data_IF_838919981181
#
_entry.id   IF_838919981181
#
_cell.length_a   1.000
_cell.length_b   1.000
_cell.length_c   1.000
_cell.angle_alpha   90.00
_cell.angle_beta   90.00
_cell.angle_gamma   90.00
#
_symmetry.space_group_name_H-M   'P 1'
#
loop_
_entity.id
_entity.type
_entity.pdbx_description
1 polymer ?
#
# COMPACT_ATOMS: atom_id res chain seq x y z
N UNK A 1 -49.31 -27.23 7.55
CA UNK A 1 -48.41 -27.39 8.71
C UNK A 1 -46.85 -26.24 7.57
N UNK A 2 -47.32 -25.09 7.60
CA UNK A 2 -45.64 -24.45 6.99
C UNK A 2 -44.60 -23.75 7.87
N UNK A 3 -43.57 -24.25 7.25
CA UNK A 3 -42.65 -23.01 7.32
C UNK A 3 -40.94 -24.14 6.21
N UNK A 4 -41.06 -23.42 5.05
CA UNK A 4 -40.26 -22.30 4.90
C UNK A 4 -38.57 -22.90 4.82
N UNK A 5 -38.61 -23.12 3.13
CA UNK A 5 -37.55 -22.98 2.26
C UNK A 5 -36.23 -22.36 2.81
N UNK A 6 -35.38 -22.61 3.07
CA UNK A 6 -34.48 -21.88 4.10
C UNK A 6 -33.33 -21.02 2.85
N UNK A 7 -34.65 -19.63 3.13
CA UNK A 7 -33.81 -18.26 2.80
C UNK A 7 -32.36 -18.23 3.02
N UNK A 8 -31.37 -19.08 2.65
CA UNK A 8 -29.99 -18.88 2.80
C UNK A 8 -29.18 -18.74 1.39
N UNK A 9 -29.84 -17.70 0.76
CA UNK A 9 -28.82 -16.94 -0.09
C UNK A 9 -28.01 -17.64 -0.82
N UNK A 10 -28.74 -18.33 -2.62
CA UNK A 10 -27.97 -18.02 -2.80
C UNK A 10 -27.64 -16.35 -3.32
N UNK A 11 -26.73 -16.05 -2.68
CA UNK A 11 -25.85 -14.60 -3.19
C UNK A 11 -25.45 -14.56 -4.28
N UNK A 12 -25.95 -14.38 -5.26
CA UNK A 12 -25.46 -13.70 -6.22
C UNK A 12 -24.01 -13.04 -6.48
N UNK A 13 -23.08 -13.95 -7.14
CA UNK A 13 -21.67 -13.46 -6.84
C UNK A 13 -21.29 -12.47 -8.00
N UNK A 14 -22.38 -10.80 -7.49
CA UNK A 14 -22.04 -9.52 -7.95
C UNK A 14 -20.84 -9.38 -8.42
N UNK A 15 -20.44 -9.50 -9.67
CA UNK A 15 -19.51 -9.08 -10.34
C UNK A 15 -18.86 -7.79 -9.38
N UNK A 16 -17.63 -7.84 -8.93
CA UNK A 16 -17.01 -6.35 -8.11
C UNK A 16 -17.53 -5.75 -9.49
N UNK A 17 -17.58 -4.06 -9.21
CA UNK A 17 -17.45 -3.16 -9.57
C UNK A 17 -15.98 -2.78 -9.61
N UNK A 18 -15.72 -1.98 -11.25
CA UNK A 18 -14.09 -1.27 -10.91
C UNK A 18 -13.77 -0.66 -9.88
N UNK A 19 -14.78 0.33 -9.39
CA UNK A 19 -14.46 0.71 -7.77
C UNK A 19 -13.65 0.12 -6.82
N UNK A 20 -15.20 -0.77 -6.52
CA UNK A 20 -14.81 -1.97 -5.44
C UNK A 20 -13.58 -2.29 -5.96
N UNK A 21 -13.11 -2.90 -6.86
CA UNK A 21 -11.77 -3.29 -6.93
C UNK A 21 -10.36 -2.25 -6.79
N UNK A 22 -10.45 -1.11 -7.09
CA UNK A 22 -9.58 -0.23 -7.10
C UNK A 22 -9.43 0.13 -5.64
N UNK A 23 -10.54 0.15 -4.70
CA UNK A 23 -10.56 0.36 -3.43
C UNK A 23 -9.97 -0.68 -2.45
N UNK A 24 -10.55 -1.64 -3.36
CA UNK A 24 -9.51 -3.45 -2.74
C UNK A 24 -7.85 -3.55 -2.70
N UNK A 25 -7.63 -2.64 -4.00
CA UNK A 25 -6.13 -2.09 -4.29
C UNK A 25 -5.43 -1.64 -2.87
N UNK A 26 -6.25 -0.10 -2.96
CA UNK A 26 -5.94 0.69 -2.36
C UNK A 26 -5.57 0.15 -0.49
N UNK A 27 -6.49 -0.41 -0.44
CA UNK A 27 -6.88 -1.04 1.51
C UNK A 27 -5.21 -2.13 1.38
N UNK A 28 -4.93 -2.87 0.42
CA UNK A 28 -3.74 -3.57 -0.20
C UNK A 28 -2.73 -2.73 -0.08
N UNK A 29 -2.63 -1.61 -0.91
CA UNK A 29 -1.51 -1.02 -0.47
C UNK A 29 -1.22 -0.06 1.17
N UNK A 30 -2.51 0.25 1.47
CA UNK A 30 -2.51 0.92 3.03
C UNK A 30 -2.24 -0.29 4.23
N UNK A 31 -2.43 -1.31 4.25
CA UNK A 31 -2.02 -2.44 4.91
C UNK A 31 -0.63 -2.58 4.78
N UNK A 32 -0.18 -3.13 3.70
CA UNK A 32 1.44 -3.31 3.26
C UNK A 32 2.24 -2.36 3.83
N UNK A 33 1.45 -0.58 4.00
CA UNK A 33 2.89 0.46 4.14
C UNK A 33 2.65 0.36 5.41
N UNK A 34 1.54 -0.03 6.59
CA UNK A 34 1.19 0.28 7.72
C UNK A 34 2.22 -1.35 8.49
N UNK A 35 1.94 -2.29 7.72
CA UNK A 35 2.76 -3.70 7.83
C UNK A 35 4.32 -3.53 8.02
N UNK A 36 5.14 -2.69 6.58
CA UNK A 36 6.54 -2.58 7.09
C UNK A 36 6.64 -1.27 7.98
N UNK A 37 5.68 -0.41 8.16
CA UNK A 37 5.91 0.77 9.48
C UNK A 37 6.29 0.18 10.81
N UNK A 38 5.69 -1.22 11.08
CA UNK A 38 5.49 -1.71 12.51
C UNK A 38 6.51 -3.20 11.95
N UNK A 39 7.53 -3.06 10.91
CA UNK A 39 8.43 -4.22 11.13
C UNK A 39 9.81 -3.75 11.59
N UNK A 40 10.51 -4.53 12.65
CA UNK A 40 11.64 -4.02 13.38
C UNK A 40 12.61 -3.55 12.49
N UNK A 41 13.27 -2.19 12.15
CA UNK A 41 14.02 -1.48 11.62
C UNK A 41 15.41 -2.43 10.93
N UNK A 42 15.54 -3.43 11.97
CA UNK A 42 17.09 -3.89 11.35
C UNK A 42 16.33 -5.57 11.16
N UNK A 43 17.39 -5.90 9.73
CA UNK A 43 16.52 -7.41 9.22
C UNK A 43 15.82 -7.53 8.46
N UNK A 44 14.60 -7.15 8.43
CA UNK A 44 13.17 -7.41 7.74
C UNK A 44 13.35 -6.48 6.42
N UNK A 45 12.89 -7.08 5.01
CA UNK A 45 13.14 -5.98 4.25
C UNK A 45 11.71 -7.16 3.37
N UNK A 46 11.16 -6.36 1.98
CA UNK A 46 10.92 -6.77 1.14
C UNK A 46 11.12 -7.59 0.49
N UNK A 47 10.41 -9.45 0.11
CA UNK A 47 11.41 -10.29 -0.19
C UNK A 47 11.02 -9.81 -1.58
N UNK A 48 12.66 -10.10 -2.31
CA UNK A 48 13.09 -9.83 -3.35
C UNK A 48 13.85 -8.35 -3.69
N UNK A 49 14.26 -7.45 -3.16
CA UNK A 49 14.09 -5.99 -2.59
C UNK A 49 15.54 -5.96 -3.13
N UNK A 50 16.44 -6.18 -3.80
CA UNK A 50 17.37 -5.88 -4.12
C UNK A 50 18.31 -4.15 -4.15
N UNK A 51 19.24 -4.65 -5.29
CA UNK A 51 19.95 -3.11 -5.80
C UNK A 51 18.75 -2.18 -6.37
N UNK A 52 18.12 -2.11 -7.13
CA UNK A 52 17.25 -1.32 -7.34
C UNK A 52 16.30 -0.46 -6.18
N UNK A 53 16.26 -0.63 -5.48
CA UNK A 53 15.84 0.32 -4.38
C UNK A 53 16.43 1.51 -3.93
N UNK A 54 17.64 2.02 -4.49
CA UNK A 54 18.56 3.10 -3.77
C UNK A 54 18.06 4.20 -4.92
N UNK A 55 17.37 4.00 -5.98
CA UNK A 55 16.62 5.13 -7.26
C UNK A 55 15.87 5.68 -6.45
N UNK A 56 14.98 4.75 -6.05
CA UNK A 56 13.23 5.09 -5.95
C UNK A 56 12.86 5.55 -4.96
N UNK A 57 13.50 5.11 -3.63
CA UNK A 57 13.54 5.56 -2.36
C UNK A 57 14.09 7.06 -1.78
N UNK A 58 13.86 7.41 -1.08
CA UNK A 58 14.75 8.34 0.06
C UNK A 58 15.90 7.53 0.38
N UNK A 59 16.99 7.56 0.88
CA UNK A 59 17.72 7.38 1.17
C UNK A 59 17.24 6.74 2.55
N UNK A 60 17.51 5.49 2.50
CA UNK A 60 17.37 4.18 3.41
C UNK A 60 17.07 4.55 5.19
N UNK A 61 17.79 5.77 5.56
CA UNK A 61 17.67 6.58 6.63
C UNK A 61 16.08 7.25 7.07
N UNK A 62 15.71 7.87 5.96
CA UNK A 62 14.24 8.50 5.91
C UNK A 62 12.95 7.26 6.36
N UNK A 63 13.50 6.46 5.83
CA UNK A 63 12.88 4.91 6.13
C UNK A 63 12.72 4.16 7.50
N UNK A 64 14.18 4.13 8.07
CA UNK A 64 14.47 3.14 9.45
C UNK A 64 14.16 4.59 10.46
N UNK A 65 14.20 5.47 9.82
CA UNK A 65 13.58 6.23 11.48
C UNK A 65 12.07 6.40 11.36
N UNK A 66 11.36 5.83 10.69
CA UNK A 66 10.15 5.60 11.26
C UNK A 66 10.07 4.76 12.11
N UNK A 67 10.95 4.08 12.93
CA UNK A 67 10.33 3.44 14.32
C UNK A 67 11.32 3.70 15.36
N UNK A 68 12.62 4.57 14.85
CA UNK A 68 13.34 5.38 16.31
C UNK A 68 12.72 6.89 17.13
N UNK A 69 11.39 7.56 16.50
CA UNK A 69 10.88 8.52 16.90
C UNK A 69 9.68 8.38 18.27
N UNK A 70 9.69 6.97 18.46
CA UNK A 70 8.67 6.61 18.94
C UNK A 70 9.29 5.97 20.45
N UNK A 71 9.09 5.98 21.40
CA UNK A 71 9.53 5.41 23.14
C UNK A 71 8.40 3.93 22.66
N UNK A 72 7.35 4.04 22.05
CA UNK A 72 6.16 2.95 22.16
C UNK A 72 6.78 2.51 20.80
N UNK A 73 7.03 0.73 21.41
CA UNK A 73 7.25 0.12 20.16
C UNK A 73 6.02 -0.24 19.52
N UNK A 74 5.92 -0.24 18.19
CA UNK A 74 4.74 -0.84 16.88
C UNK A 74 3.77 -1.84 17.35
N UNK A 75 3.05 -2.58 17.20
CA UNK A 75 2.60 -4.06 17.52
C UNK A 75 3.11 -4.53 16.18
N UNK A 76 3.82 -5.74 16.50
CA UNK A 76 4.82 -6.93 15.87
C UNK A 76 3.69 -7.32 14.25
N UNK A 77 4.05 -7.05 13.28
CA UNK A 77 3.41 -7.59 12.14
C UNK A 77 2.90 -9.48 12.41
N UNK A 78 1.84 -9.67 11.74
CA UNK A 78 1.93 -11.65 12.08
C UNK A 78 2.72 -12.09 10.78
N UNK A 79 2.99 -12.88 10.44
CA UNK A 79 3.60 -13.76 9.49
C UNK A 79 2.75 -13.82 7.89
N UNK A 80 1.41 -13.76 8.45
CA UNK A 80 0.47 -13.73 7.29
C UNK A 80 0.20 -12.30 6.90
N UNK A 81 0.17 -10.71 7.41
CA UNK A 81 0.52 -10.22 7.25
C UNK A 81 1.78 -9.51 6.15
N UNK A 82 2.73 -10.27 6.55
CA UNK A 82 3.89 -10.19 6.09
C UNK A 82 4.26 -10.42 4.40
N UNK A 83 3.41 -11.58 4.55
CA UNK A 83 2.93 -12.30 2.79
C UNK A 83 2.39 -11.32 2.30
N UNK A 84 1.36 -10.91 2.69
CA UNK A 84 0.43 -9.97 1.78
C UNK A 84 1.25 -8.77 1.48
N UNK A 85 2.23 -8.17 2.58
CA UNK A 85 2.77 -6.74 1.55
C UNK A 85 3.61 -7.09 1.07
N UNK A 86 4.87 -8.50 1.22
CA UNK A 86 5.51 -9.01 -0.23
C UNK A 86 4.54 -9.32 -1.22
N UNK A 87 3.60 -9.42 -1.31
CA UNK A 87 2.70 -9.64 -2.26
C UNK A 87 2.47 -8.18 -3.18
N UNK A 88 1.87 -7.70 -2.41
CA UNK A 88 1.59 -6.05 -2.63
C UNK A 88 2.73 -5.27 -2.75
N UNK A 89 3.87 -5.59 -2.37
CA UNK A 89 5.08 -4.47 -3.21
C UNK A 89 5.75 -5.36 -4.64
N UNK A 90 5.30 -6.83 -4.80
CA UNK A 90 5.17 -6.85 -6.12
C UNK A 90 4.38 -6.45 -6.95
N UNK A 91 3.36 -5.71 -6.90
CA UNK A 91 2.78 -4.77 -7.76
C UNK A 91 2.94 -3.80 -8.00
N UNK A 92 3.57 -3.34 -7.31
CA UNK A 92 4.37 -1.60 -6.93
C UNK A 92 5.21 -1.57 -7.96
N UNK A 93 5.77 -2.59 -7.62
CA UNK A 93 7.38 -2.96 -8.59
C UNK A 93 6.90 -3.13 -10.41
N UNK A 94 5.54 -3.89 -10.33
CA UNK A 94 5.40 -4.02 -11.46
C UNK A 94 4.57 -2.56 -12.26
N UNK A 95 4.60 -1.94 -11.94
CA UNK A 95 4.20 -0.35 -11.75
C UNK A 95 5.18 0.14 -12.76
N UNK A 96 4.79 0.25 -14.20
CA UNK A 96 5.24 0.95 -15.26
C UNK A 96 6.41 1.92 -15.32
N UNK A 97 5.59 2.89 -14.84
CA UNK A 97 5.81 4.69 -15.09
C UNK A 97 6.31 4.50 -13.67
N UNK A 98 8.02 5.66 -13.41
CA UNK A 98 8.43 5.17 -12.23
C UNK A 98 8.22 6.25 -11.41
N UNK A 99 7.50 7.44 -11.97
CA UNK A 99 6.50 8.40 -11.00
C UNK A 99 5.41 8.40 -10.68
N UNK A 100 4.80 7.09 -11.61
CA UNK A 100 3.72 6.80 -10.59
C UNK A 100 4.23 5.75 -9.58
N UNK A 101 4.98 4.68 -9.33
CA UNK A 101 5.21 4.20 -8.62
C UNK A 101 6.10 5.13 -7.30
N UNK A 102 6.96 5.89 -7.45
CA UNK A 102 7.34 7.07 -6.29
C UNK A 102 6.50 7.25 -5.44
N UNK A 103 5.33 7.92 -6.23
CA UNK A 103 3.70 8.59 -5.57
C UNK A 103 3.33 7.37 -4.79
N UNK A 104 3.26 6.39 -5.38
CA UNK A 104 2.43 4.86 -4.34
C UNK A 104 3.50 4.66 -2.92
N UNK A 105 4.50 4.59 -3.57
CA UNK A 105 6.05 4.11 -2.39
C UNK A 105 5.61 5.57 -0.63
N UNK A 106 5.32 6.84 -1.60
CA UNK A 106 5.40 7.64 -0.83
C UNK A 106 3.97 7.66 -0.17
N UNK A 107 2.80 7.44 -0.52
CA UNK A 107 1.59 7.29 0.08
C UNK A 107 1.44 5.89 0.76
N UNK A 108 2.07 5.34 0.79
CA UNK A 108 2.65 3.99 1.33
C UNK A 108 2.85 4.25 3.06
N UNK A 109 3.83 5.46 3.01
CA UNK A 109 4.37 5.85 4.36
C UNK A 109 3.55 6.01 5.44
N UNK A 110 3.06 4.84 5.83
CA UNK A 110 1.70 5.01 7.66
C UNK A 110 2.96 5.21 8.64
N UNK A 111 2.53 5.70 9.66
CA UNK A 111 2.29 6.20 10.65
C UNK A 111 2.11 4.89 11.55
N UNK A 112 3.30 4.16 12.44
CA UNK A 112 2.68 3.03 13.08
C UNK A 112 1.84 2.79 14.12
N UNK A 113 1.41 4.07 15.05
CA UNK A 113 0.80 4.25 16.02
C UNK A 113 -0.70 5.17 15.43
N UNK A 114 -0.60 6.00 15.05
CA UNK A 114 -1.85 7.03 14.54
C UNK A 114 -2.78 6.52 13.39
N UNK A 115 -1.97 5.18 13.05
CA UNK A 115 -2.61 4.84 11.59
C UNK A 115 -2.30 5.89 10.03
N UNK A 116 -2.31 7.03 10.57
CA UNK A 116 -2.22 8.04 9.19
C UNK A 116 -1.06 7.54 8.19
N UNK A 117 -1.26 8.35 7.10
CA UNK A 117 -0.69 8.74 5.85
C UNK A 117 0.66 9.87 6.40
N UNK A 118 1.77 9.55 6.51
CA UNK A 118 2.95 10.55 6.92
C UNK A 118 2.99 11.55 6.09
N UNK A 119 2.63 11.90 4.79
CA UNK A 119 2.82 12.63 3.87
C UNK A 119 1.26 13.19 3.13
N UNK A 120 1.04 14.18 3.14
CA UNK A 120 -0.60 14.93 2.70
C UNK A 120 0.22 14.85 1.69
N UNK A 121 -0.83 14.92 0.73
CA UNK A 121 -0.70 15.00 -1.35
C UNK A 121 0.17 16.18 -1.43
N UNK A 122 0.15 17.68 -0.73
CA UNK A 122 1.01 18.71 -0.54
C UNK A 122 2.43 18.32 -0.52
N UNK A 123 2.24 17.46 0.47
CA UNK A 123 4.27 16.82 1.14
C UNK A 123 4.67 16.37 0.02
N UNK A 124 3.95 15.24 -0.76
CA UNK A 124 4.23 14.82 -1.64
C UNK A 124 4.35 14.99 -3.00
N UNK A 125 3.67 16.12 -3.68
CA UNK A 125 3.62 17.17 -4.08
C UNK A 125 5.31 17.96 -4.49
N UNK A 126 5.43 18.19 -2.89
CA UNK A 126 6.77 19.09 -2.61
C UNK A 126 8.13 18.36 -2.90
N UNK A 127 7.96 17.33 -2.53
CA UNK A 127 8.93 15.82 -2.49
C UNK A 127 9.17 15.20 -4.09
N UNK A 128 8.62 15.41 -4.94
CA UNK A 128 8.26 14.98 -6.45
C UNK A 128 8.86 16.38 -7.19
N UNK A 129 8.53 17.78 -6.47
CA UNK A 129 8.57 19.02 -7.28
C UNK A 129 7.54 18.81 -8.24
N UNK A 130 6.09 18.79 -7.57
CA UNK A 130 4.98 18.07 -8.66
C UNK A 130 3.93 19.24 -7.72
N UNK A 131 2.92 19.27 -8.47
CA UNK A 131 1.88 19.95 -7.79
C UNK A 131 0.86 18.53 -6.96
N UNK A 132 -0.03 18.90 -6.01
CA UNK A 132 -0.70 17.95 -6.02
C UNK A 132 -1.82 17.26 -6.91
N UNK A 133 -2.43 18.03 -7.37
CA UNK A 133 -3.06 17.92 -7.92
C UNK A 133 -3.05 16.30 -9.35
N UNK A 134 -1.57 16.81 -9.70
CA UNK A 134 -0.87 16.42 -10.62
C UNK A 134 -0.21 14.68 -9.66
N UNK A 135 0.03 14.78 -8.67
CA UNK A 135 0.35 13.47 -8.17
C UNK A 135 -0.88 13.04 -7.66
N UNK A 136 -2.05 13.34 -7.23
CA UNK A 136 -2.68 12.78 -7.20
C UNK A 136 -3.41 11.92 -8.47
N UNK A 137 -3.43 12.47 -9.40
CA UNK A 137 -3.72 11.59 -11.03
C UNK A 137 -2.63 10.87 -11.27
N UNK A 138 -1.28 10.87 -10.94
CA UNK A 138 -0.49 9.89 -11.08
C UNK A 138 -0.53 8.56 -10.18
N UNK A 139 -1.18 8.86 -8.69
CA UNK A 139 -1.51 7.34 -8.51
C UNK A 139 -2.93 7.06 -8.46
N UNK A 140 -3.77 7.66 -9.15
CA UNK A 140 -4.93 6.99 -9.30
C UNK A 140 -4.67 6.37 -10.79
N UNK A 141 -3.70 6.46 -11.67
CA UNK A 141 -3.08 5.63 -12.58
C UNK A 141 -2.52 5.03 -12.15
N UNK A 142 -1.45 4.75 -11.06
CA UNK A 142 -1.30 3.35 -11.07
C UNK A 142 -2.15 2.53 -10.06
N UNK A 143 -3.11 2.97 -9.22
CA UNK A 143 -4.12 2.28 -9.03
C UNK A 143 -5.22 1.32 -9.90
N UNK A 144 -5.45 2.40 -11.11
CA UNK A 144 -6.02 1.60 -12.54
C UNK A 144 -4.90 0.64 -12.81
N UNK A 145 -3.90 0.76 -12.93
CA UNK A 145 -2.80 -0.07 -13.69
C UNK A 145 -2.60 -1.37 -13.37
N UNK A 146 -2.48 -1.31 -11.49
CA UNK A 146 -2.43 -2.58 -10.74
C UNK A 146 -3.35 -3.15 -10.86
N UNK A 147 -4.83 -3.02 -10.49
CA UNK A 147 -6.22 -3.27 -10.46
C UNK A 147 -6.50 -4.09 -12.19
N UNK A 148 -6.06 -3.41 -13.02
CA UNK A 148 -6.04 -4.41 -14.30
C UNK A 148 -4.91 -5.54 -14.17
N UNK A 149 -3.65 -5.75 -13.76
CA UNK A 149 -3.05 -6.46 -13.99
C UNK A 149 -3.76 -7.72 -12.59
N UNK A 150 -4.15 -7.48 -11.67
CA UNK A 150 -4.84 -8.09 -11.00
C UNK A 150 -6.23 -9.03 -11.09
N UNK A 151 -6.77 -8.10 -11.78
CA UNK A 151 -8.68 -8.90 -11.90
C UNK A 151 -9.08 -8.56 -13.25
N UNK A 152 -8.33 -8.62 -14.48
CA UNK A 152 -8.60 -9.03 -15.82
C UNK A 152 -7.35 -9.62 -15.95
#
# INVERSE_FOLDING_TARGET
MGTAGTSLEMKAIKPISGQEMAQAVEDRLFEAGYTLACLPAHGVRPAGWGKGWGETLMDMDDLLTLTAESEVRPPMPTAAAITRMDETFTWVQGISNVSHRRVVLLWMMIHPLSRQHRYSWRQIGSVLGKRHETVKGWFYKAVAEITKKNYT
#
